data_IF_736448029059
#
_entry.id   IF_736448029059
#
_cell.length_a   1.000
_cell.length_b   1.000
_cell.length_c   1.000
_cell.angle_alpha   90.00
_cell.angle_beta   90.00
_cell.angle_gamma   90.00
#
_symmetry.space_group_name_H-M   'P 1'
#
loop_
_entity.id
_entity.type
_entity.pdbx_description
1 polymer ?
#
# COMPACT_ATOMS: atom_id res chain seq x y z
N UNK A 1 33.95 9.24 24.11
CA UNK A 1 33.03 8.87 23.61
C UNK A 1 32.65 8.64 22.38
N UNK A 2 33.16 7.92 21.25
CA UNK A 2 33.27 7.94 19.75
C UNK A 2 31.29 8.04 19.15
N UNK A 3 31.68 9.31 18.62
CA UNK A 3 29.97 9.41 17.95
C UNK A 3 29.74 8.14 17.13
N UNK A 4 28.83 7.52 17.45
CA UNK A 4 28.04 6.43 16.66
C UNK A 4 27.91 7.41 15.64
N UNK A 5 28.21 7.65 14.09
CA UNK A 5 27.49 8.29 13.19
C UNK A 5 25.76 7.34 12.74
N UNK A 6 24.79 8.12 13.52
CA UNK A 6 23.82 7.48 12.91
C UNK A 6 22.98 7.95 12.00
N UNK A 7 22.58 7.17 11.30
CA UNK A 7 21.87 8.01 10.01
C UNK A 7 20.29 7.08 10.11
N UNK A 8 19.63 8.06 9.59
CA UNK A 8 17.84 7.11 9.37
C UNK A 8 17.37 7.33 7.94
N UNK A 9 16.81 6.59 8.00
CA UNK A 9 16.16 5.73 6.44
C UNK A 9 14.53 5.85 6.34
N UNK A 10 14.07 6.27 5.44
CA UNK A 10 12.71 6.01 5.76
C UNK A 10 12.73 5.19 4.52
N UNK A 11 11.93 4.02 4.52
CA UNK A 11 11.32 2.86 3.51
C UNK A 11 10.32 2.72 3.12
N UNK A 12 9.19 2.91 1.96
CA UNK A 12 7.89 2.91 1.88
C UNK A 12 8.06 0.78 1.69
N UNK A 13 6.92 0.28 2.37
CA UNK A 13 6.63 -0.63 2.34
C UNK A 13 5.41 -0.99 1.64
N UNK A 14 5.35 -2.55 0.91
CA UNK A 14 4.27 -2.91 0.37
C UNK A 14 3.47 -4.34 0.36
N UNK A 15 2.41 -4.66 0.33
CA UNK A 15 1.82 -6.02 0.62
C UNK A 15 1.29 -6.33 2.14
N UNK A 16 1.75 -5.01 3.16
CA UNK A 16 1.00 -5.55 4.55
C UNK A 16 -0.67 -5.50 4.34
N UNK A 17 -1.19 -6.56 4.95
CA UNK A 17 -2.32 -6.80 5.17
C UNK A 17 -3.06 -6.02 6.99
N UNK A 18 -2.00 -6.29 7.61
CA UNK A 18 -2.30 -6.39 9.23
C UNK A 18 -1.24 -5.82 9.76
N UNK A 19 -1.83 -5.37 11.24
CA UNK A 19 -0.53 -4.26 12.23
C UNK A 19 0.20 -5.59 12.36
N UNK A 20 0.15 -7.37 12.53
CA UNK A 20 0.72 -8.40 12.72
C UNK A 20 1.96 -8.45 11.74
N UNK A 21 1.49 -7.95 10.29
CA UNK A 21 2.40 -7.55 9.69
C UNK A 21 3.62 -6.64 10.09
N UNK A 22 3.14 -5.98 10.02
CA UNK A 22 3.87 -4.67 10.33
C UNK A 22 5.26 -4.64 11.80
N UNK A 23 4.46 -5.35 12.33
CA UNK A 23 5.33 -6.02 14.03
C UNK A 23 6.27 -6.81 13.67
N UNK A 24 6.06 -8.05 12.60
CA UNK A 24 7.17 -8.93 11.61
C UNK A 24 7.90 -8.23 11.10
N UNK A 25 7.81 -7.09 10.44
CA UNK A 25 8.76 -6.26 9.89
C UNK A 25 9.91 -5.54 11.08
N UNK A 26 9.20 -5.16 11.64
CA UNK A 26 9.77 -4.09 13.04
C UNK A 26 10.88 -5.07 13.76
N UNK A 27 10.44 -6.30 14.04
CA UNK A 27 10.95 -7.22 14.70
C UNK A 27 12.40 -7.64 13.85
N UNK A 28 12.03 -8.28 12.79
CA UNK A 28 13.27 -8.88 11.90
C UNK A 28 13.87 -7.56 11.28
N UNK A 29 14.26 -6.31 11.41
CA UNK A 29 14.74 -5.17 11.10
C UNK A 29 15.39 -4.79 12.29
N UNK A 30 14.69 -4.79 13.66
CA UNK A 30 15.56 -4.22 14.63
C UNK A 30 16.51 -5.02 15.43
N UNK A 31 16.45 -6.50 14.74
CA UNK A 31 17.50 -7.47 14.85
C UNK A 31 18.24 -7.95 14.29
N UNK A 32 19.04 -6.80 12.88
CA UNK A 32 19.72 -6.75 11.74
C UNK A 32 20.81 -5.93 12.93
N UNK A 33 22.17 -6.79 13.08
CA UNK A 33 23.19 -5.86 13.36
C UNK A 33 23.19 -4.46 12.57
N UNK A 34 23.95 -3.63 13.35
CA UNK A 34 24.09 -2.25 13.10
C UNK A 34 22.48 -1.54 13.12
N UNK A 35 21.46 -2.07 13.59
CA UNK A 35 20.19 -0.95 13.51
C UNK A 35 20.15 -0.87 15.26
N UNK A 36 19.88 0.20 15.69
CA UNK A 36 19.89 1.06 16.71
C UNK A 36 18.13 0.97 16.77
N UNK A 37 17.43 1.47 15.92
CA UNK A 37 15.96 1.30 16.00
C UNK A 37 15.28 1.01 15.01
N UNK A 38 13.90 0.31 15.09
CA UNK A 38 13.30 0.26 14.40
C UNK A 38 11.57 0.46 14.49
N UNK A 39 10.86 1.46 13.51
CA UNK A 39 9.19 1.95 14.05
C UNK A 39 8.58 1.74 12.45
N UNK A 40 7.69 0.68 12.40
CA UNK A 40 6.83 0.61 11.37
C UNK A 40 5.88 1.31 11.69
N UNK A 41 4.84 2.22 11.15
CA UNK A 41 3.88 3.11 10.69
C UNK A 41 3.16 1.89 9.56
N UNK A 42 2.11 1.14 10.20
CA UNK A 42 0.80 0.27 9.53
C UNK A 42 0.33 1.07 8.20
N UNK A 43 -0.35 2.50 8.68
CA UNK A 43 -1.36 3.22 8.41
C UNK A 43 -0.69 4.15 7.26
N UNK A 44 0.46 4.14 7.57
CA UNK A 44 1.21 5.00 6.49
C UNK A 44 2.32 4.00 5.61
N UNK A 45 1.71 2.98 5.71
CA UNK A 45 3.03 2.04 5.13
C UNK A 45 4.29 1.92 4.96
N UNK A 46 4.92 2.70 6.36
CA UNK A 46 5.95 3.55 6.50
C UNK A 46 7.53 2.84 7.56
N UNK A 47 8.50 2.32 7.05
CA UNK A 47 8.98 1.89 7.91
C UNK A 47 10.07 3.05 8.12
N UNK A 48 10.27 3.41 9.45
CA UNK A 48 11.70 4.24 9.97
C UNK A 48 12.84 3.76 10.65
N UNK A 49 14.10 4.05 10.11
CA UNK A 49 15.39 2.31 10.60
C UNK A 49 16.53 3.77 11.08
N UNK A 50 16.92 3.74 12.00
CA UNK A 50 17.98 4.54 12.96
C UNK A 50 18.93 3.26 12.81
N UNK A 51 20.28 3.45 11.58
CA UNK A 51 21.19 2.53 11.81
C UNK A 51 22.77 3.31 11.90
N UNK A 52 23.62 2.47 11.84
CA UNK A 52 24.93 2.72 11.38
C UNK A 52 25.29 2.13 10.35
N UNK A 53 26.02 3.12 9.11
CA UNK A 53 25.89 2.84 7.88
C UNK A 53 27.46 2.06 7.65
N UNK A 54 28.11 1.94 8.73
CA UNK A 54 29.37 1.59 8.68
C UNK A 54 29.04 0.21 9.05
N UNK A 55 28.16 -0.64 9.74
CA UNK A 55 28.03 -1.91 10.02
C UNK A 55 26.17 -2.82 8.84
N UNK A 56 25.74 -1.54 8.42
CA UNK A 56 24.66 -2.29 7.71
C UNK A 56 23.94 -1.17 6.57
N UNK A 57 22.97 -1.30 5.70
CA UNK A 57 23.06 -0.84 4.71
C UNK A 57 21.35 -0.96 4.37
N UNK A 58 20.36 0.06 3.17
CA UNK A 58 19.26 0.17 2.84
C UNK A 58 19.05 -1.63 2.39
N UNK A 59 20.58 -2.15 1.39
CA UNK A 59 20.28 -3.48 0.93
C UNK A 59 19.71 -4.23 1.56
N UNK A 60 20.21 -4.46 2.90
CA UNK A 60 20.41 -5.76 3.87
C UNK A 60 18.87 -5.42 4.19
N UNK A 61 18.45 -4.10 4.87
CA UNK A 61 16.99 -4.15 4.88
C UNK A 61 15.69 -4.38 4.17
N UNK A 62 16.13 -3.77 2.49
CA UNK A 62 15.68 -4.68 1.25
C UNK A 62 14.87 -6.02 1.47
N UNK A 63 16.54 -6.68 1.23
CA UNK A 63 16.69 -7.97 1.41
C UNK A 63 15.46 -8.68 2.43
N UNK A 64 16.53 -8.25 3.65
CA UNK A 64 15.11 -8.90 5.06
C UNK A 64 14.10 -8.88 5.18
N UNK A 65 13.25 -7.42 4.47
CA UNK A 65 11.76 -7.26 4.03
C UNK A 65 10.73 -8.35 3.11
N UNK A 66 11.67 -8.92 2.22
CA UNK A 66 11.66 -9.27 0.71
C UNK A 66 12.14 -10.64 1.23
N UNK A 67 12.73 -11.08 2.28
CA UNK A 67 12.61 -13.08 2.95
C UNK A 67 11.52 -13.16 3.42
N UNK A 68 10.86 -12.13 4.03
CA UNK A 68 9.09 -12.22 4.84
C UNK A 68 8.28 -11.73 3.92
N UNK A 69 8.71 -11.62 2.55
CA UNK A 69 7.32 -11.72 1.29
C UNK A 69 6.94 -10.34 1.00
N UNK A 70 7.47 -9.51 2.10
CA UNK A 70 7.31 -7.86 1.36
C UNK A 70 7.75 -7.32 0.48
N UNK A 71 7.34 -6.35 0.42
CA UNK A 71 8.03 -4.69 -0.91
C UNK A 71 8.42 -4.16 0.30
N UNK A 72 9.73 -3.51 -0.40
CA UNK A 72 10.42 -2.37 0.09
C UNK A 72 10.95 -1.58 -0.51
N UNK A 73 11.05 -0.52 -0.73
CA UNK A 73 11.22 0.89 -1.71
C UNK A 73 11.64 2.09 -0.68
N UNK A 74 12.62 2.83 -1.45
CA UNK A 74 12.63 4.11 -0.88
C UNK A 74 11.62 5.28 -1.98
N UNK A 75 11.70 6.57 -1.70
CA UNK A 75 11.01 7.27 -2.23
C UNK A 75 11.84 7.31 -3.61
N UNK A 76 10.69 8.07 -4.62
CA UNK A 76 11.25 7.67 -6.03
C UNK A 76 10.37 9.08 -6.85
N UNK A 77 11.45 10.07 -7.22
CA UNK A 77 10.84 10.56 -8.60
C UNK A 77 11.45 10.45 -9.84
N UNK A 78 10.21 10.78 -10.47
CA UNK A 78 10.61 10.87 -11.88
C UNK A 78 10.64 12.48 -12.31
N UNK A 79 11.80 12.25 -13.41
CA UNK A 79 12.28 14.20 -13.70
C UNK A 79 12.02 14.05 -15.02
N UNK A 80 11.38 14.92 -16.20
CA UNK A 80 11.72 14.56 -17.64
C UNK A 80 12.43 15.88 -17.50
N UNK A 81 13.48 15.79 -18.61
CA UNK A 81 14.74 17.06 -19.31
C UNK A 81 13.53 17.12 -20.13
N UNK A 82 13.32 18.53 -20.10
CA UNK A 82 12.78 19.20 -21.62
C UNK A 82 14.03 19.71 -22.72
N UNK A 83 14.90 19.95 -22.08
CA UNK A 83 16.39 20.47 -22.90
C UNK A 83 16.59 19.20 -24.25
N UNK A 84 17.06 19.15 -24.81
CA UNK A 84 17.49 18.40 -26.09
C UNK A 84 19.14 18.55 -25.99
N UNK A 85 18.90 17.15 -25.05
CA UNK A 85 20.64 17.17 -24.62
C UNK A 85 20.99 15.78 -25.20
N UNK A 86 22.51 15.77 -25.72
CA UNK A 86 22.96 14.85 -26.00
C UNK A 86 23.34 13.58 -25.46
N UNK A 87 23.56 12.13 -25.84
CA UNK A 87 23.49 10.75 -25.33
C UNK A 87 24.77 11.15 -23.73
N UNK A 88 25.63 12.01 -24.64
CA UNK A 88 26.90 11.98 -23.25
C UNK A 88 26.72 12.71 -22.20
N UNK A 89 25.89 14.18 -22.41
CA UNK A 89 25.77 15.27 -21.66
C UNK A 89 24.24 14.29 -20.86
N UNK A 90 23.62 13.64 -21.11
CA UNK A 90 22.50 13.01 -20.56
C UNK A 90 23.32 11.92 -19.61
N UNK A 91 24.21 10.90 -19.70
CA UNK A 91 24.86 10.30 -19.20
C UNK A 91 25.58 10.98 -18.03
N UNK A 92 26.14 12.09 -17.91
CA UNK A 92 27.28 13.02 -17.24
C UNK A 92 26.21 13.79 -16.05
N UNK A 93 24.83 13.93 -16.67
CA UNK A 93 24.13 14.51 -15.44
C UNK A 93 23.83 13.03 -14.87
N UNK A 94 23.23 11.94 -15.13
CA UNK A 94 22.93 10.92 -14.47
C UNK A 94 23.91 10.60 -12.92
N UNK A 95 25.33 10.56 -13.76
CA UNK A 95 26.21 10.74 -12.71
C UNK A 95 26.30 12.01 -11.63
N UNK A 96 26.21 13.04 -12.07
CA UNK A 96 26.38 14.07 -11.20
C UNK A 96 24.84 14.19 -10.00
N UNK A 97 24.01 13.44 -10.34
CA UNK A 97 22.63 13.69 -9.76
C UNK A 97 23.28 11.91 -8.72
N UNK A 98 23.75 11.24 -9.08
CA UNK A 98 23.96 10.13 -7.93
C UNK A 98 25.09 10.40 -7.03
N UNK A 99 25.92 11.41 -7.45
CA UNK A 99 26.46 11.58 -6.06
C UNK A 99 26.03 12.90 -5.81
N UNK A 100 24.57 13.26 -4.73
CA UNK A 100 24.57 13.92 -4.46
C UNK A 100 23.59 13.45 -3.47
N UNK A 101 23.81 14.05 -2.17
CA UNK A 101 23.82 13.53 -0.83
C UNK A 101 22.41 13.00 -0.58
N UNK A 102 21.86 11.81 -0.29
CA UNK A 102 20.90 11.05 0.46
C UNK A 102 20.21 10.64 -0.97
N UNK A 103 20.69 10.71 -1.95
CA UNK A 103 20.03 10.05 -3.39
C UNK A 103 20.99 8.75 -3.34
N UNK A 104 20.31 7.45 -3.73
CA UNK A 104 20.76 6.13 -3.24
C UNK A 104 20.66 5.04 -4.82
N UNK A 105 19.92 5.55 -5.78
CA UNK A 105 19.73 4.82 -6.96
C UNK A 105 19.46 6.25 -7.96
N UNK A 106 19.87 5.86 -9.43
CA UNK A 106 19.83 6.66 -10.16
C UNK A 106 19.71 6.45 -11.38
N UNK A 107 18.42 5.75 -12.05
CA UNK A 107 18.31 5.49 -13.72
C UNK A 107 17.83 6.67 -14.40
N UNK A 108 18.45 6.59 -15.86
CA UNK A 108 18.65 7.56 -16.54
C UNK A 108 17.51 6.48 -18.04
N UNK A 109 16.57 7.27 -18.71
CA UNK A 109 16.14 6.83 -19.91
C UNK A 109 16.40 8.08 -21.26
N UNK A 110 17.36 7.80 -21.69
CA UNK A 110 17.99 8.96 -23.15
C UNK A 110 17.00 9.01 -23.77
N UNK A 111 16.28 8.08 -24.45
CA UNK A 111 15.44 8.23 -25.62
C UNK A 111 13.66 8.50 -24.77
N UNK A 112 13.56 8.56 -23.50
CA UNK A 112 12.23 9.53 -22.95
C UNK A 112 13.03 10.21 -22.54
N UNK A 113 13.90 11.22 -22.55
CA UNK A 113 14.40 12.42 -21.24
C UNK A 113 13.79 12.31 -20.25
N UNK A 114 13.93 10.96 -19.53
CA UNK A 114 13.34 10.64 -18.19
C UNK A 114 14.58 10.20 -17.43
N UNK A 115 14.75 11.10 -16.24
CA UNK A 115 15.15 10.31 -14.74
C UNK A 115 14.30 9.88 -13.80
N UNK A 116 15.04 8.68 -13.29
CA UNK A 116 14.26 7.83 -12.50
C UNK A 116 15.44 8.03 -10.97
N UNK A 117 14.96 8.69 -10.23
CA UNK A 117 15.62 8.86 -8.42
C UNK A 117 14.80 8.27 -7.37
N UNK A 118 15.63 7.15 -6.88
CA UNK A 118 15.14 6.82 -5.65
C UNK A 118 16.08 6.97 -4.28
N UNK A 119 15.53 7.46 -3.27
CA UNK A 119 16.02 8.75 -2.51
C UNK A 119 15.68 8.39 -1.19
N UNK A 120 16.18 9.10 0.35
CA UNK A 120 15.86 9.33 1.77
C UNK A 120 14.96 10.49 1.73
N UNK A 121 13.90 10.26 2.02
CA UNK A 121 12.94 11.62 2.24
C UNK A 121 13.34 12.21 3.57
N UNK A 122 14.20 11.49 4.50
CA UNK A 122 14.47 11.90 5.55
C UNK A 122 15.87 13.14 5.06
N UNK A 123 16.58 12.53 4.48
CA UNK A 123 17.84 13.32 3.75
C UNK A 123 17.54 14.27 2.89
N UNK A 124 16.97 14.28 2.05
CA UNK A 124 16.72 15.24 0.67
C UNK A 124 15.21 15.39 0.41
N UNK A 125 14.59 16.38 0.77
CA UNK A 125 12.99 16.63 -0.15
C UNK A 125 12.96 16.84 -1.47
N UNK A 126 12.03 16.23 -2.20
CA UNK A 126 11.90 16.35 -3.32
C UNK A 126 11.64 18.13 -4.35
N UNK A 127 12.08 19.09 -3.23
CA UNK A 127 11.87 19.83 -3.96
C UNK A 127 13.44 20.72 -4.55
N UNK A 128 14.11 20.07 -3.10
CA UNK A 128 15.82 20.47 -3.09
C UNK A 128 16.64 19.55 -3.91
N UNK A 129 16.00 18.64 -4.52
CA UNK A 129 16.62 17.62 -5.86
C UNK A 129 16.31 18.71 -6.99
N UNK A 130 14.86 18.93 -7.13
CA UNK A 130 14.59 19.77 -8.27
C UNK A 130 15.49 21.01 -8.43
N UNK A 131 15.64 21.88 -7.42
CA UNK A 131 16.29 22.85 -7.48
C UNK A 131 17.89 22.40 -7.21
N UNK A 132 18.52 21.72 -7.43
CA UNK A 132 19.59 21.26 -7.37
C UNK A 132 20.30 20.80 -8.96
N UNK A 133 19.07 20.11 -9.60
CA UNK A 133 18.81 19.93 -11.05
C UNK A 133 18.88 21.14 -11.58
N UNK A 134 18.13 22.03 -11.41
CA UNK A 134 18.25 23.39 -11.51
C UNK A 134 19.69 23.87 -12.01
N UNK A 135 20.07 24.07 -11.01
CA UNK A 135 21.38 24.63 -10.81
C UNK A 135 22.67 23.96 -11.92
N UNK A 136 22.24 23.16 -12.08
CA UNK A 136 22.56 22.42 -13.25
C UNK A 136 23.03 23.06 -14.85
N UNK A 137 22.11 23.90 -14.96
CA UNK A 137 21.17 24.56 -16.49
C UNK A 137 20.26 23.99 -16.98
N UNK A 138 19.74 22.81 -16.52
CA UNK A 138 18.41 22.18 -16.71
C UNK A 138 16.86 22.90 -16.48
N UNK A 139 16.50 22.71 -18.00
CA UNK A 139 14.72 23.14 -17.54
C UNK A 139 14.60 21.06 -17.24
N UNK A 140 13.27 21.55 -16.43
CA UNK A 140 12.51 19.91 -15.77
C UNK A 140 11.35 20.06 -15.75
N UNK A 141 10.49 19.04 -16.20
CA UNK A 141 9.46 18.74 -15.40
C UNK A 141 9.05 17.74 -14.31
N UNK A 142 8.15 17.79 -14.18
CA UNK A 142 7.50 16.68 -12.98
C UNK A 142 6.94 15.99 -14.20
N UNK A 143 7.63 14.34 -14.41
CA UNK A 143 6.93 13.18 -15.16
C UNK A 143 6.03 12.56 -14.16
N UNK A 144 4.94 12.73 -14.60
CA UNK A 144 3.97 12.00 -13.67
C UNK A 144 4.46 10.53 -13.57
N UNK A 145 4.74 9.56 -12.83
CA UNK A 145 5.82 8.54 -12.79
C UNK A 145 4.95 7.38 -13.09
N UNK A 146 6.05 6.41 -12.77
CA UNK A 146 5.42 4.97 -12.88
C UNK A 146 4.36 4.79 -12.05
N UNK A 147 4.91 5.43 -11.00
CA UNK A 147 4.40 5.42 -9.17
C UNK A 147 3.19 6.26 -9.27
N UNK A 148 3.38 7.20 -9.85
CA UNK A 148 1.89 7.83 -10.14
C UNK A 148 0.59 6.83 -10.71
N UNK A 149 1.41 5.97 -11.94
CA UNK A 149 0.41 5.25 -11.96
C UNK A 149 0.36 3.84 -11.26
N UNK A 150 0.62 3.75 -10.18
CA UNK A 150 0.73 2.59 -9.40
C UNK A 150 -0.45 3.15 -8.09
N UNK A 151 -0.08 4.35 -7.86
CA UNK A 151 -0.65 5.26 -6.65
C UNK A 151 -2.00 5.34 -7.23
N UNK A 152 -2.27 5.59 -8.55
CA UNK A 152 -3.18 6.03 -9.25
C UNK A 152 -4.38 4.49 -9.39
N UNK A 153 -3.51 3.50 -9.40
CA UNK A 153 -4.09 2.24 -9.14
C UNK A 153 -4.99 1.72 -8.07
N UNK A 154 -3.70 1.97 -7.34
CA UNK A 154 -4.23 1.69 -5.69
C UNK A 154 -5.75 2.73 -5.21
N UNK A 155 -5.71 4.02 -5.87
CA UNK A 155 -6.48 4.93 -5.52
C UNK A 155 -7.79 4.59 -6.64
N UNK A 156 -7.41 3.91 -7.46
CA UNK A 156 -8.99 2.74 -8.53
C UNK A 156 -9.55 2.08 -7.25
N UNK A 157 -8.11 0.97 -7.18
CA UNK A 157 -8.77 -0.27 -6.47
C UNK A 157 -9.66 0.49 -4.86
N UNK A 158 -8.76 1.45 -4.24
CA UNK A 158 -9.60 2.50 -3.10
C UNK A 158 -10.56 2.44 -3.33
N UNK A 159 -11.04 3.39 -4.75
CA UNK A 159 -12.17 4.05 -4.50
C UNK A 159 -13.26 3.08 -5.03
N UNK A 160 -12.70 1.71 -6.45
CA UNK A 160 -14.09 0.87 -6.01
C UNK A 160 -14.96 -0.46 -4.98
N UNK A 161 -13.63 -0.16 -4.24
CA UNK A 161 -14.20 -0.82 -2.95
C UNK A 161 -14.84 -0.04 -1.97
N UNK A 162 -14.59 1.54 -1.97
CA UNK A 162 -15.55 2.50 -1.26
C UNK A 162 -16.92 2.38 -1.99
N UNK A 163 -16.83 2.64 -3.20
CA UNK A 163 -18.07 2.64 -3.83
C UNK A 163 -18.34 1.62 -3.74
N UNK A 164 -18.11 0.28 -3.80
CA UNK A 164 -19.02 -0.84 -3.42
C UNK A 164 -19.77 -1.10 -2.04
N UNK A 165 -18.71 -0.16 -0.89
CA UNK A 165 -19.29 -0.45 0.34
C UNK A 165 -19.91 1.13 0.50
N UNK A 166 -20.34 2.18 -0.04
CA UNK A 166 -21.26 3.35 -0.18
C UNK A 166 -22.77 2.90 -0.88
N UNK A 167 -22.73 1.66 -1.87
CA UNK A 167 -23.70 0.67 -2.62
C UNK A 167 -24.22 0.24 -1.48
N UNK A 168 -23.64 -0.53 -0.95
CA UNK A 168 -23.94 -1.40 -0.35
C UNK A 168 -24.75 -1.17 0.84
N UNK A 169 -24.15 0.27 1.66
CA UNK A 169 -24.59 0.97 3.12
C UNK A 169 -25.91 1.46 2.40
N UNK A 170 -26.16 2.10 1.30
CA UNK A 170 -27.14 2.76 0.80
C UNK A 170 -28.50 1.74 0.68
N UNK A 171 -28.11 1.10 -0.04
CA UNK A 171 -28.90 -0.60 0.02
C UNK A 171 -29.82 -0.95 1.24
N UNK A 172 -28.87 -0.97 2.33
CA UNK A 172 -29.58 -1.45 3.34
C UNK A 172 -29.84 -0.18 4.29
N UNK A 173 -29.72 1.10 4.01
CA UNK A 173 -30.74 2.21 4.29
C UNK A 173 -31.91 1.91 3.80
N UNK A 174 -32.31 1.57 2.84
CA UNK A 174 -33.45 1.29 1.99
C UNK A 174 -34.12 0.30 2.40
N UNK A 175 -33.75 -0.47 2.48
CA UNK A 175 -34.92 -1.98 2.63
C UNK A 175 -35.24 -2.43 4.09
N UNK A 176 -34.53 -1.77 5.00
CA UNK A 176 -34.67 -1.91 6.72
C UNK A 176 -36.44 -1.09 6.75
N UNK A 177 -36.34 0.35 6.58
CA UNK A 177 -37.57 0.94 6.53
C UNK A 177 -38.55 -0.20 6.01
N UNK A 178 -38.61 -0.04 4.81
CA UNK A 178 -39.62 -1.12 4.06
C UNK A 178 -40.02 -2.55 4.65
N UNK A 179 -39.05 -2.76 5.69
CA UNK A 179 -39.48 -4.00 6.15
C UNK A 179 -40.46 -3.77 7.44
N UNK A 180 -40.59 -2.47 7.97
CA UNK A 180 -41.20 -1.80 9.25
C UNK A 180 -42.41 -1.40 8.75
N UNK A 181 -43.10 -1.41 7.50
CA UNK A 181 -44.07 -0.74 7.01
C UNK A 181 -45.06 -1.79 6.62
N UNK A 182 -44.07 -3.23 5.95
CA UNK A 182 -44.89 -4.15 5.62
C UNK A 182 -45.44 -5.09 6.57
N UNK A 183 -46.75 -5.16 6.58
CA UNK A 183 -46.70 -6.83 7.33
C UNK A 183 -46.21 -8.31 7.34
N UNK A 184 -46.31 -8.80 8.47
CA UNK A 184 -45.75 -10.43 8.09
C UNK A 184 -45.94 -10.94 7.38
N UNK A 185 -45.72 -11.48 6.36
CA UNK A 185 -46.50 -12.41 5.30
C UNK A 185 -44.62 -13.23 4.79
N UNK A 186 -45.57 -14.49 4.36
CA UNK A 186 -44.32 -15.56 3.58
C UNK A 186 -43.75 -15.34 2.31
N UNK A 187 -44.23 -14.22 1.64
CA UNK A 187 -44.36 -13.68 0.45
C UNK A 187 -42.65 -12.16 0.97
N UNK A 188 -42.97 -11.44 1.76
CA UNK A 188 -42.80 -10.42 1.70
C UNK A 188 -40.94 -11.19 2.69
N UNK A 189 -40.89 -12.18 3.15
CA UNK A 189 -40.11 -12.85 3.91
C UNK A 189 -39.08 -13.37 2.84
N UNK A 190 -39.28 -13.85 1.70
CA UNK A 190 -38.59 -14.40 0.54
C UNK A 190 -38.02 -13.50 -0.08
N UNK A 191 -39.01 -12.15 -0.24
CA UNK A 191 -38.58 -11.18 -0.47
C UNK A 191 -37.58 -10.40 -0.32
N UNK A 192 -37.46 -10.49 0.99
CA UNK A 192 -36.30 -10.02 1.84
C UNK A 192 -35.77 -10.93 2.04
N UNK A 193 -35.84 -11.71 2.12
CA UNK A 193 -34.28 -13.06 1.80
C UNK A 193 -33.45 -12.98 0.24
N UNK A 194 -34.37 -12.72 -0.89
CA UNK A 194 -33.46 -13.10 -1.82
C UNK A 194 -32.87 -11.23 -2.09
N UNK A 195 -33.42 -9.93 -1.59
CA UNK A 195 -32.56 -8.93 -1.41
C UNK A 195 -31.51 -9.47 -0.27
N UNK A 196 -31.66 -9.61 0.33
CA UNK A 196 -30.17 -10.01 1.43
C UNK A 196 -29.29 -10.49 1.29
N UNK A 197 -29.80 -11.96 0.02
CA UNK A 197 -28.78 -12.76 -0.53
C UNK A 197 -27.65 -11.62 -1.77
N UNK A 198 -28.64 -11.06 -2.50
CA UNK A 198 -28.19 -9.94 -3.52
C UNK A 198 -27.38 -9.33 -2.67
N UNK A 199 -27.38 -8.24 -1.83
CA UNK A 199 -26.48 -7.71 -0.95
C UNK A 199 -25.08 -8.05 -0.39
N UNK A 200 -25.84 -9.59 0.21
CA UNK A 200 -24.11 -10.53 0.77
C UNK A 200 -23.60 -10.92 -0.24
N UNK A 201 -24.13 -11.33 -1.30
CA UNK A 201 -23.11 -11.50 -2.46
C UNK A 201 -22.07 -10.48 -3.38
N UNK A 202 -22.86 -9.18 -2.77
CA UNK A 202 -21.98 -7.64 -3.35
C UNK A 202 -21.06 -7.20 -2.22
N UNK A 203 -21.51 -7.29 -1.19
CA UNK A 203 -20.95 -6.94 -0.03
C UNK A 203 -19.86 -7.83 0.31
N UNK A 204 -19.96 -9.26 0.46
CA UNK A 204 -19.75 -10.40 0.78
C UNK A 204 -17.99 -10.69 0.19
N UNK A 205 -17.89 -10.62 -1.37
CA UNK A 205 -17.57 -10.85 -2.08
C UNK A 205 -16.05 -10.52 -2.27
N UNK A 206 -15.65 -9.40 -0.92
CA UNK A 206 -14.34 -8.33 -0.66
C UNK A 206 -14.23 -9.75 0.61
N UNK A 207 -14.67 -9.87 1.52
CA UNK A 207 -14.39 -10.46 2.87
C UNK A 207 -14.03 -12.21 2.38
N UNK A 208 -15.14 -12.78 1.50
CA UNK A 208 -14.79 -14.22 1.47
C UNK A 208 -13.85 -14.44 0.79
N UNK A 209 -13.60 -13.55 -0.22
CA UNK A 209 -12.00 -13.50 -0.99
C UNK A 209 -10.55 -13.99 -0.54
N UNK A 210 -11.06 -12.52 0.47
CA UNK A 210 -10.00 -12.31 1.84
C UNK A 210 -9.59 -13.83 2.67
N UNK A 211 -11.11 -13.81 3.49
CA UNK A 211 -10.89 -15.28 4.02
C UNK A 211 -10.23 -16.81 3.42
N UNK A 212 -10.93 -16.65 2.39
CA UNK A 212 -10.35 -18.26 1.41
C UNK A 212 -9.24 -18.31 1.55
N UNK A 213 -8.70 -17.16 0.94
CA UNK A 213 -6.41 -16.82 0.68
C UNK A 213 -6.06 -16.90 2.05
N UNK A 214 -6.54 -16.30 2.91
CA UNK A 214 -6.00 -16.15 4.40
C UNK A 214 -6.55 -17.85 5.29
N UNK A 215 -6.95 -18.55 5.36
CA UNK A 215 -7.14 -19.83 5.22
C UNK A 215 -5.97 -20.68 4.57
N UNK A 216 -6.51 -20.39 2.89
CA UNK A 216 -5.04 -20.74 2.25
C UNK A 216 -3.61 -21.52 2.80
N UNK A 217 -3.27 -19.92 3.88
CA UNK A 217 -2.12 -19.55 4.63
C UNK A 217 -2.35 -20.18 5.64
N UNK A 218 -3.02 -20.87 6.36
CA UNK A 218 -3.30 -21.13 7.68
C UNK A 218 -3.42 -20.19 8.30
N UNK A 219 -3.56 -18.92 7.90
CA UNK A 219 -3.87 -17.61 9.16
C UNK A 219 -5.54 -17.48 9.27
N UNK A 220 -5.92 -17.15 10.26
CA UNK A 220 -6.92 -16.58 10.77
C UNK A 220 -6.97 -14.99 10.97
N UNK A 221 -7.70 -13.87 9.75
CA UNK A 221 -7.51 -12.79 10.18
C UNK A 221 -8.82 -12.40 10.36
N UNK A 222 -9.11 -11.07 10.52
CA UNK A 222 -10.36 -10.55 10.40
C UNK A 222 -11.15 -11.31 9.10
N UNK A 223 -10.87 -11.15 7.84
CA UNK A 223 -11.90 -11.16 6.97
C UNK A 223 -12.41 -12.76 7.17
N UNK A 224 -11.54 -13.81 7.99
CA UNK A 224 -11.79 -15.05 8.29
C UNK A 224 -13.06 -15.19 9.48
N UNK A 225 -13.04 -14.58 10.60
CA UNK A 225 -13.94 -14.13 11.66
C UNK A 225 -15.36 -13.18 10.61
N UNK A 226 -14.76 -11.92 10.01
CA UNK A 226 -16.28 -11.57 9.55
C UNK A 226 -17.13 -12.56 8.53
N UNK A 227 -16.16 -13.46 7.34
CA UNK A 227 -17.08 -14.48 7.19
C UNK A 227 -17.62 -15.39 7.70
N UNK A 228 -17.11 -15.84 8.70
CA UNK A 228 -17.80 -16.56 9.32
C UNK A 228 -18.89 -16.45 10.52
N UNK A 229 -19.04 -15.35 10.51
CA UNK A 229 -19.88 -14.50 11.44
C UNK A 229 -21.46 -14.38 10.11
N UNK A 230 -21.45 -13.68 8.96
CA UNK A 230 -22.21 -13.52 8.49
C UNK A 230 -22.32 -14.78 7.67
N UNK A 231 -21.66 -15.66 6.99
CA UNK A 231 -22.32 -16.99 6.28
C UNK A 231 -23.31 -17.37 7.49
N UNK A 232 -22.88 -17.69 9.30
CA UNK A 232 -23.63 -18.06 10.04
C UNK A 232 -24.99 -17.58 9.96
N UNK A 233 -25.29 -16.30 10.18
CA UNK A 233 -26.37 -15.24 9.81
C UNK A 233 -27.22 -16.11 8.62
N UNK A 234 -26.46 -15.96 7.51
CA UNK A 234 -27.17 -16.49 6.72
C UNK A 234 -28.19 -17.72 6.67
N UNK A 235 -27.28 -18.69 6.93
CA UNK A 235 -27.62 -20.19 7.20
C UNK A 235 -28.57 -20.09 8.23
N UNK A 236 -28.76 -19.22 9.23
CA UNK A 236 -29.96 -19.16 10.21
C UNK A 236 -31.45 -18.17 9.41
N UNK A 237 -30.54 -17.49 8.80
CA UNK A 237 -31.54 -16.72 8.05
C UNK A 237 -32.65 -17.93 6.95
N UNK A 238 -31.78 -18.73 6.13
CA UNK A 238 -32.33 -19.57 5.61
C UNK A 238 -32.95 -20.73 6.49
N UNK A 239 -32.79 -21.21 7.44
CA UNK A 239 -33.47 -22.20 7.97
C UNK A 239 -34.83 -21.46 8.59
N UNK A 240 -34.62 -20.63 9.07
CA UNK A 240 -35.72 -19.64 9.59
C UNK A 240 -37.05 -18.88 8.68
N UNK A 241 -36.22 -18.95 7.31
CA UNK A 241 -37.29 -18.54 6.06
C UNK A 241 -38.12 -19.69 5.84
N UNK A 242 -37.93 -20.91 5.75
CA UNK A 242 -38.39 -22.08 5.28
C UNK A 242 -38.47 -22.79 5.65
N UNK A 243 -37.74 -23.21 7.79
CA UNK A 243 -37.97 -24.65 8.30
C UNK A 243 -39.15 -24.33 9.68
N UNK A 244 -38.56 -22.98 10.28
CA UNK A 244 -39.14 -22.62 11.21
C UNK A 244 -40.40 -21.13 11.10
N UNK A 245 -41.57 -21.35 10.57
CA UNK A 245 -42.33 -21.01 10.07
C UNK A 245 -43.50 -20.21 11.51
#
# INVERSE_FOLDING_TARGET
MEDVNKEKVKIKLGGMTCASCAFKIETKLKNLDGVNSSVVNFANEEATVEYNPSTTNYNEFNKAIRDLGYKATLAKIDIKIIDLISETEFTSLVEKVKDLKGIYDVRGNYQASKLFIEFNELKNEENKIYSEIKQFGYAIEKSAGAIDKEIERHKKEMKYRFRILTTSLIFMLIITPISWFIPPSFERNLLLFFLAIGQYSIAGSFFLKGAIKSLKNKSANMDVLVALGTTTALIYSILTTFFIQ
#
